data_IF_392259824444
#
_entry.id   IF_392259824444
#
_cell.length_a   1.000
_cell.length_b   1.000
_cell.length_c   1.000
_cell.angle_alpha   90.00
_cell.angle_beta   90.00
_cell.angle_gamma   90.00
#
_symmetry.space_group_name_H-M   'P 1'
#
loop_
_entity.id
_entity.type
_entity.pdbx_description
1 polymer ?
#
# COMPACT_ATOMS: atom_id res chain seq x y z
N UNK A 1 -15.89 28.91 -44.61
CA UNK A 1 -14.59 27.95 -43.38
C UNK A 1 -15.94 28.68 -42.30
N UNK A 2 -16.45 26.56 -41.51
CA UNK A 2 -17.62 26.54 -40.39
C UNK A 2 -16.26 26.41 -39.39
N UNK A 3 -16.19 27.60 -38.30
CA UNK A 3 -15.82 27.50 -37.26
C UNK A 3 -16.21 26.46 -36.19
N UNK A 4 -15.46 25.19 -35.87
CA UNK A 4 -15.07 25.00 -34.94
C UNK A 4 -14.85 24.86 -33.92
N UNK A 5 -16.23 25.75 -33.42
CA UNK A 5 -16.46 26.05 -31.70
C UNK A 5 -17.20 25.46 -30.90
N UNK A 6 -16.09 24.28 -30.22
CA UNK A 6 -16.81 23.62 -29.07
C UNK A 6 -16.67 24.29 -27.47
N UNK A 7 -18.61 23.97 -27.17
CA UNK A 7 -18.43 24.61 -26.03
C UNK A 7 -18.45 23.63 -24.67
N UNK A 8 -17.72 23.73 -23.38
CA UNK A 8 -17.56 22.49 -22.80
C UNK A 8 -17.84 23.11 -20.71
N UNK A 9 -18.61 22.28 -20.27
CA UNK A 9 -18.76 22.37 -18.94
C UNK A 9 -17.65 21.39 -18.39
N UNK A 10 -16.79 21.15 -17.14
CA UNK A 10 -16.56 20.60 -16.30
C UNK A 10 -17.21 21.14 -14.84
N UNK A 11 -17.78 19.89 -14.09
CA UNK A 11 -17.91 19.95 -12.54
C UNK A 11 -16.89 19.07 -12.06
N UNK A 12 -15.64 19.76 -11.08
CA UNK A 12 -15.42 18.69 -10.47
C UNK A 12 -15.71 18.50 -8.80
N UNK A 13 -15.89 17.24 -8.65
CA UNK A 13 -16.22 16.76 -7.38
C UNK A 13 -15.03 17.00 -6.24
N UNK A 14 -15.53 16.52 -4.81
CA UNK A 14 -14.20 16.63 -4.47
C UNK A 14 -14.20 15.41 -4.32
N UNK A 15 -12.51 14.93 -3.91
CA UNK A 15 -12.05 13.96 -3.52
C UNK A 15 -12.74 13.78 -2.24
N UNK A 16 -12.66 12.35 -1.93
CA UNK A 16 -13.26 11.35 -0.81
C UNK A 16 -11.44 10.87 -0.28
N UNK A 17 -10.43 11.15 -1.00
CA UNK A 17 -9.66 10.69 -0.86
C UNK A 17 -8.67 11.73 -0.74
N UNK A 18 -7.95 11.88 0.64
CA UNK A 18 -7.22 12.91 1.25
C UNK A 18 -5.65 11.90 1.10
N UNK A 19 -4.60 13.04 0.59
CA UNK A 19 -3.44 12.38 0.53
C UNK A 19 -2.75 12.08 2.09
N UNK A 20 -2.47 11.11 2.12
CA UNK A 20 -1.51 10.51 3.92
C UNK A 20 -0.26 10.22 3.70
N UNK A 21 0.61 10.07 4.94
CA UNK A 21 1.81 9.81 4.87
C UNK A 21 2.32 9.13 6.43
N UNK A 22 2.71 7.95 6.78
CA UNK A 22 3.28 7.66 8.20
C UNK A 22 4.33 7.82 8.06
N UNK A 23 5.23 8.90 8.78
CA UNK A 23 6.51 9.52 9.01
C UNK A 23 7.13 8.11 9.41
N UNK A 24 8.79 7.77 9.00
CA UNK A 24 9.58 7.09 9.59
C UNK A 24 9.73 6.78 10.98
N UNK A 25 9.68 5.52 11.52
CA UNK A 25 9.65 5.94 13.51
C UNK A 25 9.50 4.31 13.69
N UNK A 26 9.26 4.12 14.88
CA UNK A 26 9.33 2.93 15.51
C UNK A 26 8.44 2.39 15.10
N UNK A 27 7.42 2.58 14.38
CA UNK A 27 6.14 1.37 13.80
C UNK A 27 6.73 0.82 12.52
N UNK A 28 7.46 2.12 11.62
CA UNK A 28 7.66 1.01 10.48
C UNK A 28 8.89 0.27 10.55
N UNK A 29 9.95 1.06 11.65
CA UNK A 29 11.00 0.12 11.87
C UNK A 29 10.86 -1.29 12.16
N UNK A 30 9.73 -1.63 13.23
CA UNK A 30 8.93 -2.83 13.94
C UNK A 30 8.77 -3.76 12.53
N UNK A 31 8.33 -3.45 11.74
CA UNK A 31 7.72 -3.75 9.93
C UNK A 31 8.68 -4.14 9.44
N UNK A 32 9.71 -3.06 9.47
CA UNK A 32 10.76 -3.59 8.38
C UNK A 32 11.65 -4.24 8.96
N UNK A 33 12.11 -4.72 9.86
CA UNK A 33 12.73 -5.43 10.94
C UNK A 33 12.38 -7.25 10.82
N UNK A 34 10.29 -7.23 10.87
CA UNK A 34 10.00 -8.41 10.32
C UNK A 34 9.62 -8.63 9.07
N UNK A 35 10.06 -8.17 8.42
CA UNK A 35 10.01 -8.30 7.02
C UNK A 35 11.71 -8.69 6.41
N UNK A 36 12.65 -8.07 6.69
CA UNK A 36 14.16 -8.06 6.79
C UNK A 36 14.33 -9.69 7.52
N UNK A 37 13.52 -9.89 8.43
CA UNK A 37 14.01 -11.28 9.10
C UNK A 37 13.51 -12.64 8.23
N UNK A 38 12.29 -12.43 7.76
CA UNK A 38 11.85 -13.54 6.96
C UNK A 38 12.37 -13.59 5.44
N UNK A 39 13.26 -12.40 4.69
CA UNK A 39 13.17 -12.43 3.43
C UNK A 39 14.94 -11.96 3.63
N UNK A 40 15.85 -11.87 4.26
CA UNK A 40 16.70 -11.03 4.10
C UNK A 40 16.86 -10.12 3.49
N UNK A 41 15.90 -9.09 3.14
CA UNK A 41 15.93 -7.86 2.46
C UNK A 41 15.25 -6.77 3.03
N UNK A 42 16.09 -5.67 3.22
CA UNK A 42 15.61 -4.43 3.76
C UNK A 42 14.54 -3.70 2.55
N UNK A 43 13.26 -3.45 3.29
CA UNK A 43 12.42 -3.17 2.17
C UNK A 43 12.53 -1.66 2.13
N UNK A 44 12.24 -1.10 1.38
CA UNK A 44 11.92 0.53 0.69
C UNK A 44 10.90 1.08 0.98
N UNK A 45 10.57 2.02 2.14
CA UNK A 45 9.55 2.92 2.11
C UNK A 45 9.65 3.46 1.00
N UNK A 46 8.16 3.23 0.44
CA UNK A 46 7.52 4.02 -0.76
C UNK A 46 5.73 4.77 -0.58
N UNK A 47 5.61 5.70 -1.55
CA UNK A 47 4.53 6.07 -1.68
C UNK A 47 4.09 6.06 -2.81
N UNK A 48 4.51 4.95 -3.90
CA UNK A 48 4.49 5.23 -5.11
C UNK A 48 3.06 4.08 -5.47
N UNK A 49 2.57 4.19 -6.25
CA UNK A 49 1.10 3.15 -6.43
C UNK A 49 -0.18 3.84 -6.74
N UNK A 50 -1.28 2.88 -6.69
CA UNK A 50 -2.12 3.38 -5.94
C UNK A 50 -2.63 4.05 -5.05
N UNK A 51 -3.95 4.07 -4.65
CA UNK A 51 -4.38 4.40 -3.27
C UNK A 51 -4.89 3.02 -2.66
N UNK A 52 -5.12 3.09 -1.47
CA UNK A 52 -5.83 2.07 -0.72
C UNK A 52 -6.69 2.71 0.26
N UNK A 53 -7.30 2.20 1.23
CA UNK A 53 -8.75 2.73 1.96
C UNK A 53 -8.02 2.86 3.76
N UNK A 54 -6.56 2.75 3.43
CA UNK A 54 -5.81 3.07 4.41
C UNK A 54 -5.90 4.97 4.60
N UNK A 55 -6.25 5.23 3.66
CA UNK A 55 -6.85 7.41 3.27
C UNK A 55 -7.49 7.11 4.68
N UNK A 56 -8.36 6.40 4.54
CA UNK A 56 -9.36 6.56 6.10
C UNK A 56 -8.92 6.43 7.74
N UNK A 57 -7.64 5.27 7.23
CA UNK A 57 -7.49 4.67 8.74
C UNK A 57 -6.28 5.87 9.30
N UNK A 58 -5.56 6.28 8.19
CA UNK A 58 -4.54 6.74 8.59
C UNK A 58 -4.44 8.27 9.63
N UNK A 59 -6.20 8.58 9.63
CA UNK A 59 -6.59 9.88 10.76
C UNK A 59 -6.55 9.50 12.18
N UNK A 60 -6.78 8.00 12.28
CA UNK A 60 -6.54 6.93 13.71
C UNK A 60 -5.45 6.76 14.01
N UNK A 61 -4.28 6.45 13.18
CA UNK A 61 -3.45 5.72 13.67
C UNK A 61 -2.43 5.51 12.50
N UNK A 62 -0.89 5.30 12.73
CA UNK A 62 -0.19 4.95 11.68
C UNK A 62 -0.36 3.96 10.84
N UNK A 63 -0.47 3.58 9.48
CA UNK A 63 -1.01 2.77 8.67
C UNK A 63 0.43 2.97 7.63
N UNK A 64 0.67 1.10 7.22
CA UNK A 64 1.34 1.19 6.68
C UNK A 64 0.86 -0.37 5.23
N UNK A 65 1.55 -0.12 4.16
CA UNK A 65 0.73 -0.98 2.82
C UNK A 65 2.08 -2.53 2.87
N UNK A 66 2.07 -3.61 3.14
CA UNK A 66 2.62 -4.63 2.79
C UNK A 66 2.19 -5.81 2.05
N UNK A 67 2.49 -6.66 1.19
CA UNK A 67 1.63 -8.02 0.87
C UNK A 67 2.44 -7.98 -0.36
N UNK A 68 1.28 -9.10 -0.98
CA UNK A 68 2.26 -10.06 -2.43
C UNK A 68 2.52 -9.31 -3.31
N UNK A 69 3.34 -9.07 -4.27
CA UNK A 69 3.75 -8.68 -5.75
C UNK A 69 2.44 -8.98 -6.56
N UNK A 70 1.63 -7.17 -7.23
CA UNK A 70 0.41 -7.19 -7.99
C UNK A 70 0.97 -7.43 -9.24
N UNK A 71 1.79 -8.47 -9.52
CA UNK A 71 2.00 -8.74 -11.20
C UNK A 71 1.07 -8.67 -11.96
N UNK A 72 0.39 -9.50 -11.49
CA UNK A 72 -1.07 -10.24 -12.16
C UNK A 72 -2.23 -9.58 -11.71
N UNK A 73 -2.55 -8.40 -10.51
CA UNK A 73 -3.61 -8.08 -10.19
C UNK A 73 -4.65 -7.52 -11.10
N UNK A 74 -5.57 -7.86 -11.26
CA UNK A 74 -7.11 -7.33 -11.85
C UNK A 74 -6.36 -7.71 -13.56
N UNK A 75 -5.77 -8.95 -13.48
CA UNK A 75 -6.08 -9.50 -14.95
C UNK A 75 -6.39 -10.95 -14.89
N UNK A 76 -6.85 -11.31 -16.12
CA UNK A 76 -7.06 -13.02 -15.97
C UNK A 76 -5.99 -13.79 -15.10
N UNK A 77 -6.50 -14.73 -14.86
CA UNK A 77 -5.69 -15.60 -14.49
C UNK A 77 -4.57 -15.01 -13.52
N UNK A 78 -5.06 -14.10 -12.43
CA UNK A 78 -4.52 -13.97 -11.18
C UNK A 78 -4.14 -14.31 -10.75
N UNK A 79 -2.79 -14.50 -9.43
CA UNK A 79 -1.98 -16.00 -9.41
C UNK A 79 -1.03 -15.43 -8.40
N UNK A 80 -0.40 -16.04 -7.23
CA UNK A 80 0.82 -15.92 -6.45
C UNK A 80 1.83 -16.60 -6.15
N UNK A 81 2.82 -16.92 -6.44
CA UNK A 81 3.58 -18.47 -5.61
C UNK A 81 3.33 -18.88 -4.01
N UNK A 82 2.71 -19.92 -4.01
CA UNK A 82 2.43 -20.28 -2.59
C UNK A 82 3.47 -19.92 -1.36
N UNK A 83 4.89 -20.20 -2.14
CA UNK A 83 5.57 -19.69 -0.85
C UNK A 83 5.56 -18.12 -0.77
N UNK A 84 5.63 -17.65 -1.18
CA UNK A 84 5.40 -15.55 -1.00
C UNK A 84 4.04 -15.62 -0.01
N UNK A 85 2.84 -16.45 0.03
CA UNK A 85 2.40 -16.41 1.01
C UNK A 85 2.27 -17.03 2.29
N UNK A 86 3.16 -18.02 1.98
CA UNK A 86 3.88 -19.00 3.47
C UNK A 86 4.97 -17.78 3.92
N UNK A 87 5.42 -16.95 3.33
CA UNK A 87 6.72 -16.25 3.66
C UNK A 87 5.86 -14.92 4.52
N UNK A 88 4.90 -14.07 3.67
CA UNK A 88 3.85 -13.45 4.00
C UNK A 88 3.21 -13.54 5.55
N UNK A 89 2.71 -14.43 5.71
CA UNK A 89 1.72 -15.18 6.84
C UNK A 89 3.04 -15.25 7.83
N UNK A 90 4.16 -15.52 7.94
CA UNK A 90 5.33 -15.47 8.56
C UNK A 90 5.82 -13.99 9.34
N UNK A 91 5.75 -13.06 8.15
CA UNK A 91 6.02 -11.86 8.19
C UNK A 91 4.67 -11.01 9.26
N UNK A 92 3.84 -11.39 8.88
CA UNK A 92 2.51 -10.79 9.45
C UNK A 92 2.97 -11.12 11.00
N UNK A 93 2.88 -12.50 11.22
CA UNK A 93 3.19 -13.05 12.54
C UNK A 93 4.60 -12.29 13.21
N UNK A 94 5.72 -11.95 13.15
CA UNK A 94 6.85 -11.37 12.96
C UNK A 94 6.19 -9.66 14.04
N UNK A 95 5.26 -9.30 12.87
CA UNK A 95 4.90 -7.94 13.01
C UNK A 95 4.00 -8.13 14.48
N UNK A 96 3.62 -8.65 14.49
CA UNK A 96 2.27 -8.81 15.73
C UNK A 96 3.18 -9.19 16.89
N UNK A 97 4.24 -10.39 16.86
CA UNK A 97 4.23 -10.19 17.90
C UNK A 97 5.56 -9.50 18.71
N UNK A 98 6.44 -8.77 17.63
CA UNK A 98 7.15 -7.31 17.81
C UNK A 98 6.23 -6.17 18.34
N UNK A 99 5.05 -6.12 17.93
CA UNK A 99 3.56 -5.23 18.63
C UNK A 99 3.06 -5.33 19.86
N UNK A 100 2.93 -6.57 20.26
CA UNK A 100 2.53 -6.83 21.13
C UNK A 100 3.68 -7.50 22.39
N UNK A 101 4.22 -7.56 21.85
CA UNK A 101 5.73 -7.86 23.10
C UNK A 101 6.10 -6.31 24.34
#
# INVERSE_FOLDING_TARGET
>A
AAGNRIKARIVWEPSNANVFVTKPGPFTDLAVAAIEEVTGRKPELSTSGGTSDARFIASYCPVIEFGLVGQTMHQIDERTPVSDLEKLTRIYRGVLDRYFA
#
